data_IF_144614335860
#
_entry.id   IF_144614335860
#
_cell.length_a   1.000
_cell.length_b   1.000
_cell.length_c   1.000
_cell.angle_alpha   90.00
_cell.angle_beta   90.00
_cell.angle_gamma   90.00
#
_symmetry.space_group_name_H-M   'P 1'
#
loop_
_entity.id
_entity.type
_entity.pdbx_description
1 polymer ?
#
# COMPACT_ATOMS: atom_id res chain seq x y z
N UNK A 1 4.21 -0.48 2.35
CA UNK A 1 5.31 -1.41 2.68
C UNK A 1 5.06 -2.66 2.64
N UNK A 2 6.31 -3.58 2.31
CA UNK A 2 6.07 -4.98 2.67
C UNK A 2 7.58 -5.22 3.11
N UNK A 3 6.96 -5.90 4.82
CA UNK A 3 8.05 -6.24 5.31
C UNK A 3 7.88 -7.80 5.61
N UNK A 4 9.02 -8.41 5.84
CA UNK A 4 9.13 -9.78 6.84
C UNK A 4 9.57 -9.89 7.86
N UNK A 5 9.09 -10.36 8.86
CA UNK A 5 9.19 -10.11 10.16
C UNK A 5 9.72 -11.57 10.67
N UNK A 6 10.73 -11.83 11.19
CA UNK A 6 11.44 -13.05 11.47
C UNK A 6 10.61 -13.48 12.88
N UNK A 7 11.33 -12.06 13.76
CA UNK A 7 11.02 -12.31 15.16
C UNK A 7 10.51 -11.01 15.96
N UNK A 8 10.49 -10.50 17.19
CA UNK A 8 9.96 -9.33 18.16
C UNK A 8 11.13 -8.21 17.25
N UNK A 9 12.35 -8.51 16.85
CA UNK A 9 13.29 -7.32 16.56
C UNK A 9 14.31 -7.61 15.02
N UNK A 10 13.48 -8.81 14.27
CA UNK A 10 14.16 -8.76 13.14
C UNK A 10 13.16 -8.56 12.41
N UNK A 11 13.16 -7.55 11.50
CA UNK A 11 12.46 -7.16 10.73
C UNK A 11 13.18 -6.30 9.00
N UNK A 12 12.62 -6.89 8.00
CA UNK A 12 13.57 -6.64 6.90
C UNK A 12 12.12 -5.50 5.89
N UNK A 13 12.48 -4.60 5.54
CA UNK A 13 11.79 -3.91 4.49
C UNK A 13 11.88 -4.25 3.29
N UNK A 14 10.86 -5.53 2.47
CA UNK A 14 11.21 -5.95 0.94
C UNK A 14 10.71 -4.63 0.02
N UNK A 15 10.02 -4.19 0.38
CA UNK A 15 9.13 -3.15 -0.53
C UNK A 15 8.54 -1.95 0.09
N UNK A 16 9.18 -0.70 -0.45
CA UNK A 16 8.74 0.31 -0.04
C UNK A 16 8.11 1.59 -0.88
N UNK A 17 7.30 3.01 -0.49
CA UNK A 17 7.24 3.77 -2.13
C UNK A 17 8.45 4.93 -2.09
N UNK A 18 8.62 5.04 -2.96
CA UNK A 18 9.59 6.41 -3.73
C UNK A 18 8.71 7.60 -3.85
N UNK A 19 7.68 7.36 -3.70
CA UNK A 19 6.93 8.24 -4.38
C UNK A 19 6.22 9.12 -2.61
N UNK A 20 4.57 8.77 -2.95
CA UNK A 20 3.67 8.46 -2.40
C UNK A 20 2.94 7.80 -1.99
N UNK A 21 2.34 7.56 -0.37
CA UNK A 21 1.24 6.43 -0.29
C UNK A 21 0.10 5.90 -1.12
N UNK A 22 -0.16 4.92 -1.21
CA UNK A 22 -0.94 4.52 -1.93
C UNK A 22 -2.31 4.86 -1.38
N UNK A 23 -2.91 5.45 0.13
CA UNK A 23 -3.30 5.93 0.76
C UNK A 23 -3.81 7.52 0.28
N UNK A 24 -2.62 8.79 0.45
CA UNK A 24 -2.57 9.66 -0.17
C UNK A 24 -3.27 9.95 -1.55
N UNK A 25 -2.61 8.68 -2.38
CA UNK A 25 -3.03 8.98 -4.01
C UNK A 25 -4.44 8.67 -4.34
N UNK A 26 -5.19 7.95 -3.27
CA UNK A 26 -6.77 7.87 -3.44
C UNK A 26 -7.50 8.84 -2.51
N UNK A 27 -6.76 9.07 -1.74
CA UNK A 27 -7.30 10.20 -0.69
C UNK A 27 -7.26 11.85 -1.89
N UNK A 28 -6.38 12.06 -2.65
CA UNK A 28 -6.56 12.81 -3.61
C UNK A 28 -7.06 12.84 -4.78
N UNK A 29 -7.39 11.49 -5.09
CA UNK A 29 -8.25 11.24 -6.81
C UNK A 29 -9.54 11.46 -6.10
N UNK A 30 -9.94 11.02 -5.00
CA UNK A 30 -11.54 11.04 -4.23
C UNK A 30 -12.05 12.40 -4.89
N UNK A 31 -11.22 13.50 -4.15
CA UNK A 31 -11.19 14.90 -4.31
C UNK A 31 -11.62 15.35 -5.44
N UNK A 32 -11.34 14.77 -6.63
CA UNK A 32 -11.22 14.99 -7.95
C UNK A 32 -11.83 14.59 -9.14
N UNK A 33 -12.41 12.86 -9.06
CA UNK A 33 -13.40 11.68 -9.38
C UNK A 33 -14.71 12.21 -8.71
N UNK A 34 -14.46 11.76 -7.73
CA UNK A 34 -16.36 11.95 -7.02
C UNK A 34 -16.97 13.53 -7.13
N UNK A 35 -18.07 13.83 -7.71
CA UNK A 35 -18.90 14.96 -7.91
C UNK A 35 -18.73 15.71 -6.45
N UNK A 36 -18.89 17.12 -6.43
CA UNK A 36 -18.52 18.00 -5.15
C UNK A 36 -19.92 18.12 -4.24
N UNK A 37 -21.21 17.35 -5.08
CA UNK A 37 -22.10 17.34 -4.53
C UNK A 37 -22.05 16.19 -3.56
N UNK A 38 -21.38 15.14 -3.97
CA UNK A 38 -21.47 13.93 -2.95
C UNK A 38 -20.44 14.32 -1.96
N UNK A 39 -19.42 14.77 -2.62
CA UNK A 39 -18.25 14.94 -1.22
C UNK A 39 -19.05 16.00 -0.33
N UNK A 40 -19.49 16.96 -0.15
CA UNK A 40 -20.19 17.91 0.64
C UNK A 40 -21.10 17.67 1.47
N UNK A 41 -22.37 16.28 0.43
CA UNK A 41 -23.24 15.75 1.46
C UNK A 41 -22.23 14.50 2.79
N UNK A 42 -21.28 13.94 2.57
CA UNK A 42 -20.32 13.47 3.56
C UNK A 42 -19.73 13.98 4.92
N UNK A 43 -20.33 13.59 6.23
CA UNK A 43 -19.71 14.25 6.86
C UNK A 43 -18.54 13.84 7.52
N UNK A 44 -17.78 12.49 7.06
CA UNK A 44 -16.41 12.35 7.53
C UNK A 44 -15.62 12.47 6.45
N UNK A 45 -14.15 12.62 7.08
CA UNK A 45 -12.70 13.12 5.96
C UNK A 45 -12.42 12.06 5.50
N UNK A 46 -13.04 10.55 5.40
CA UNK A 46 -12.07 9.78 4.64
C UNK A 46 -12.70 9.48 3.09
N UNK A 47 -11.86 9.75 2.43
CA UNK A 47 -11.89 9.81 0.70
C UNK A 47 -11.58 8.75 0.19
N UNK A 48 -10.69 7.70 1.05
CA UNK A 48 -10.60 6.62 0.52
C UNK A 48 -12.14 5.55 0.67
N UNK A 49 -12.24 5.68 1.13
CA UNK A 49 -13.57 4.87 1.78
C UNK A 49 -14.68 5.86 1.15
N UNK A 50 -14.90 6.80 0.90
CA UNK A 50 -16.09 7.72 0.15
C UNK A 50 -15.51 7.13 -1.52
N UNK A 51 -14.19 6.72 -2.35
CA UNK A 51 -14.16 6.77 -3.21
C UNK A 51 -14.30 5.31 -3.14
N UNK A 52 -14.18 4.45 -2.24
CA UNK A 52 -14.91 2.80 -2.96
C UNK A 52 -16.45 2.64 -2.54
N UNK A 53 -16.85 3.55 -2.10
CA UNK A 53 -18.57 3.24 -2.25
C UNK A 53 -18.81 4.39 -3.07
N UNK A 54 -18.09 5.20 -3.40
CA UNK A 54 -18.97 6.06 -4.86
C UNK A 54 -18.51 4.93 -6.40
N UNK A 55 -17.32 4.24 -6.34
CA UNK A 55 -17.21 3.42 -6.95
C UNK A 55 -18.04 2.04 -7.41
N UNK A 56 -18.64 1.48 -5.88
CA UNK A 56 -19.07 0.61 -5.99
C UNK A 56 -20.45 0.52 -5.05
N UNK A 57 -21.36 0.94 -5.94
CA UNK A 57 -22.67 1.71 -5.03
C UNK A 57 -23.31 0.61 -4.53
N UNK A 58 -24.02 0.46 -3.66
CA UNK A 58 -24.54 -1.00 -2.42
C UNK A 58 -23.67 -2.22 -2.19
N UNK A 59 -22.44 -1.36 -2.70
CA UNK A 59 -21.35 -2.61 -2.15
C UNK A 59 -20.74 -3.74 -2.73
N UNK A 60 -21.70 -3.76 -3.86
CA UNK A 60 -21.37 -4.45 -5.12
C UNK A 60 -20.06 -4.85 -5.52
N UNK A 61 -19.28 -5.49 -5.49
CA UNK A 61 -17.61 -5.78 -6.28
C UNK A 61 -18.15 -5.75 -7.81
N UNK A 62 -17.26 -5.81 -8.31
CA UNK A 62 -17.23 -6.17 -9.81
C UNK A 62 -16.22 -8.14 -9.65
N UNK A 63 -17.04 -8.52 -10.49
CA UNK A 63 -15.83 -9.60 -10.58
C UNK A 63 -14.36 -9.33 -11.14
N UNK A 64 -13.25 -10.21 -10.39
CA UNK A 64 -12.39 -9.84 -10.55
C UNK A 64 -11.31 -11.16 -10.68
N UNK A 65 -10.87 -11.22 -11.87
CA UNK A 65 -10.03 -12.38 -12.12
C UNK A 65 -8.31 -12.12 -12.67
N UNK A 66 -7.49 -12.13 -12.57
CA UNK A 66 -6.11 -12.06 -13.00
C UNK A 66 -6.11 -12.24 -13.96
N UNK A 67 -5.83 -11.68 -15.08
CA UNK A 67 -5.58 -11.57 -16.33
C UNK A 67 -4.36 -11.37 -17.24
N UNK A 68 -3.57 -12.46 -18.11
CA UNK A 68 -2.67 -11.73 -18.65
C UNK A 68 -2.59 -11.26 -20.07
N UNK A 69 -2.49 -9.72 -19.70
CA UNK A 69 -2.38 -8.33 -20.34
C UNK A 69 -3.86 -7.65 -19.51
N UNK A 70 -4.08 -6.83 -20.26
CA UNK A 70 -4.56 -5.38 -19.96
C UNK A 70 -6.13 -5.51 -20.51
N UNK A 71 -7.28 -5.95 -20.53
CA UNK A 71 -8.44 -6.03 -21.18
C UNK A 71 -9.00 -5.33 -20.78
N UNK A 72 -9.23 -4.99 -19.52
CA UNK A 72 -10.18 -3.91 -18.64
C UNK A 72 -9.54 -2.40 -19.19
N UNK A 73 -8.38 -2.26 -19.16
CA UNK A 73 -7.49 -0.86 -19.72
C UNK A 73 -8.09 -0.41 -21.29
N UNK A 74 -8.15 -1.96 -22.32
CA UNK A 74 -8.24 -1.93 -23.71
C UNK A 74 -9.87 -1.59 -23.65
N UNK A 75 -10.89 -2.12 -23.16
CA UNK A 75 -11.86 -1.85 -22.86
C UNK A 75 -12.63 -0.23 -22.31
N UNK A 76 -11.99 0.07 -21.53
CA UNK A 76 -11.93 1.52 -21.14
C UNK A 76 -11.16 2.86 -22.62
N UNK A 77 -10.61 2.02 -22.90
CA UNK A 77 -9.88 3.14 -24.06
C UNK A 77 -11.07 3.00 -25.30
N UNK A 78 -11.33 1.58 -25.62
CA UNK A 78 -12.65 1.44 -26.39
C UNK A 78 -13.91 2.30 -26.16
N UNK A 79 -14.50 2.50 -25.03
CA UNK A 79 -15.67 2.86 -24.36
C UNK A 79 -15.78 4.15 -24.11
N UNK A 80 -14.74 4.65 -23.60
CA UNK A 80 -14.57 6.10 -22.89
C UNK A 80 -13.40 6.97 -23.44
N UNK A 81 -12.00 6.65 -24.40
CA UNK A 81 -11.13 6.96 -25.46
C UNK A 81 -9.98 7.16 -23.97
N UNK A 82 -10.08 6.52 -23.11
CA UNK A 82 -9.15 6.63 -21.98
C UNK A 82 -8.29 5.56 -21.72
N UNK A 83 -7.11 5.63 -21.07
CA UNK A 83 -6.84 4.03 -20.02
C UNK A 83 -5.64 5.05 -19.21
N UNK A 84 -5.47 4.56 -18.08
CA UNK A 84 -4.61 4.75 -17.28
C UNK A 84 -3.20 3.57 -17.35
N UNK A 85 -2.23 4.48 -16.91
CA UNK A 85 -1.04 3.60 -17.20
C UNK A 85 -0.79 2.31 -16.18
N UNK A 86 -0.06 1.35 -16.38
CA UNK A 86 0.28 0.58 -15.25
C UNK A 86 1.69 1.34 -14.79
N UNK A 87 1.53 1.17 -13.21
CA UNK A 87 2.96 1.81 -12.30
C UNK A 87 4.11 0.98 -12.68
N UNK A 88 4.93 1.86 -12.86
CA UNK A 88 6.93 1.26 -13.34
C UNK A 88 6.47 0.21 -14.70
N UNK A 89 5.26 0.51 -15.70
CA UNK A 89 5.41 -0.13 -16.79
C UNK A 89 6.04 0.31 -17.87
N UNK A 90 6.61 1.78 -17.65
CA UNK A 90 6.96 2.58 -18.69
C UNK A 90 8.28 2.49 -19.18
N UNK A 91 9.53 1.92 -18.75
CA UNK A 91 10.99 1.30 -18.67
C UNK A 91 11.39 0.53 -19.69
N UNK A 92 12.17 0.86 -20.77
CA UNK A 92 12.89 0.03 -21.89
C UNK A 92 12.90 -1.12 -20.59
N UNK A 93 12.52 -2.54 -21.56
CA UNK A 93 12.30 -3.86 -20.59
C UNK A 93 13.14 -4.47 -19.78
N UNK A 94 14.04 -3.70 -19.16
CA UNK A 94 15.35 -4.42 -18.19
C UNK A 94 15.43 -3.91 -16.84
N UNK A 95 14.85 -2.31 -16.79
CA UNK A 95 15.44 -1.59 -15.23
C UNK A 95 14.20 -1.66 -14.34
N UNK A 96 13.17 -1.66 -14.72
CA UNK A 96 11.58 -1.76 -13.73
C UNK A 96 11.08 -2.89 -13.43
N UNK A 97 10.91 -3.98 -14.55
CA UNK A 97 9.87 -4.78 -14.02
C UNK A 97 10.46 -5.89 -12.81
N UNK A 98 11.19 -5.77 -11.88
CA UNK A 98 11.93 -6.08 -10.78
C UNK A 98 12.17 -5.34 -9.66
N UNK A 99 11.69 -4.08 -9.62
CA UNK A 99 11.78 -3.07 -8.71
C UNK A 99 11.12 -3.85 -7.77
N UNK A 100 11.57 -3.62 -6.81
CA UNK A 100 11.24 -3.84 -5.14
C UNK A 100 10.64 -2.32 -4.78
N UNK A 101 9.53 -1.91 -5.22
CA UNK A 101 9.66 -0.26 -5.03
C UNK A 101 8.11 0.14 -5.26
N UNK A 102 7.24 0.54 -4.82
CA UNK A 102 5.93 1.00 -4.98
C UNK A 102 5.94 2.62 -5.55
N UNK A 103 5.35 3.08 -6.49
CA UNK A 103 4.77 4.24 -7.03
C UNK A 103 3.54 4.86 -7.45
N UNK A 104 2.94 5.74 -6.96
CA UNK A 104 1.87 5.99 -6.87
C UNK A 104 1.43 7.51 -7.66
N UNK A 105 2.59 8.26 -7.56
CA UNK A 105 2.91 9.59 -8.28
C UNK A 105 2.24 9.78 -9.62
N UNK A 106 2.67 8.65 -10.87
CA UNK A 106 1.68 8.94 -12.35
C UNK A 106 1.00 8.55 -12.25
N UNK A 107 0.55 7.42 -11.32
CA UNK A 107 -1.45 6.74 -11.60
C UNK A 107 -2.44 7.81 -11.58
N UNK A 108 -1.37 9.09 -9.97
CA UNK A 108 -2.74 9.96 -9.27
C UNK A 108 -2.28 11.21 -10.86
N UNK A 109 -1.64 11.61 -11.20
CA UNK A 109 -0.79 12.17 -12.16
C UNK A 109 -1.70 12.17 -13.88
N UNK A 110 -2.04 11.02 -14.22
CA UNK A 110 -2.62 10.58 -14.73
C UNK A 110 -4.15 10.64 -14.80
N UNK A 111 -4.51 10.52 -13.66
CA UNK A 111 -6.01 11.01 -13.38
C UNK A 111 -6.37 12.04 -13.18
N UNK A 112 -5.85 13.06 -13.02
CA UNK A 112 -5.69 14.60 -12.86
C UNK A 112 -6.00 15.00 -14.57
N UNK A 113 -4.81 15.06 -15.50
CA UNK A 113 -5.22 14.91 -16.41
C UNK A 113 -6.20 14.47 -17.51
N UNK A 114 -6.67 13.46 -16.72
CA UNK A 114 -7.77 13.10 -17.61
C UNK A 114 -9.26 13.96 -17.02
N UNK A 115 -8.94 14.03 -15.40
CA UNK A 115 -10.71 15.01 -15.14
C UNK A 115 -9.96 16.42 -15.57
N UNK A 116 -9.26 16.84 -15.81
CA UNK A 116 -8.86 17.96 -16.35
C UNK A 116 -9.77 18.20 -17.93
N UNK A 117 -9.16 17.35 -18.78
CA UNK A 117 -9.55 17.08 -19.99
C UNK A 117 -11.11 16.94 -20.13
N UNK A 118 -11.70 16.47 -19.20
CA UNK A 118 -13.22 15.98 -19.33
C UNK A 118 -13.55 17.10 -18.49
N UNK A 119 -13.55 18.36 -17.82
CA UNK A 119 -14.12 18.86 -16.69
C UNK A 119 -13.92 20.61 -17.25
N UNK A 120 -14.10 20.72 -19.05
CA UNK A 120 -13.54 22.11 -19.27
C UNK A 120 -14.34 23.16 -18.53
N UNK A 121 -13.68 24.36 -18.49
CA UNK A 121 -14.24 25.75 -18.53
C UNK A 121 -15.44 25.91 -18.86
N UNK A 122 -15.94 25.01 -20.27
CA UNK A 122 -17.05 25.58 -21.18
C UNK A 122 -17.96 24.03 -20.60
N UNK A 123 -18.11 23.62 -19.29
CA UNK A 123 -19.14 22.57 -19.20
C UNK A 123 -18.88 20.77 -19.12
N UNK A 124 -19.21 20.58 -18.45
CA UNK A 124 -18.72 18.88 -18.07
C UNK A 124 -18.49 17.81 -19.44
N UNK A 125 -17.24 17.47 -19.73
CA UNK A 125 -17.66 16.48 -20.72
C UNK A 125 -17.40 14.98 -20.56
N UNK A 126 -17.49 14.71 -19.37
CA UNK A 126 -18.30 12.88 -18.73
C UNK A 126 -19.26 12.52 -19.86
N UNK A 127 -18.86 11.15 -19.67
CA UNK A 127 -20.50 10.78 -20.56
C UNK A 127 -21.31 10.56 -19.71
N UNK A 128 -21.08 11.29 -18.64
CA UNK A 128 -22.00 10.53 -17.02
C UNK A 128 -21.05 10.06 -15.81
N UNK A 129 -22.38 10.03 -14.82
CA UNK A 129 -21.66 9.23 -13.34
C UNK A 129 -21.29 7.62 -13.60
N UNK A 130 -21.36 7.32 -14.71
CA UNK A 130 -20.69 5.98 -14.64
C UNK A 130 -19.21 5.77 -15.40
N UNK A 131 -19.30 6.96 -15.67
CA UNK A 131 -17.74 7.17 -16.68
C UNK A 131 -16.47 7.63 -15.60
N UNK A 132 -17.01 7.99 -14.24
CA UNK A 132 -16.13 8.94 -13.23
C UNK A 132 -16.49 7.52 -12.40
N UNK A 133 -17.31 6.37 -12.10
CA UNK A 133 -17.06 5.30 -11.21
C UNK A 133 -16.17 4.44 -12.52
N UNK A 134 -16.56 4.50 -13.67
CA UNK A 134 -15.18 3.54 -14.36
C UNK A 134 -13.78 4.32 -13.84
N UNK A 135 -13.37 5.26 -14.18
CA UNK A 135 -12.09 5.73 -13.51
C UNK A 135 -11.56 5.27 -11.93
N UNK A 136 -12.63 5.49 -11.27
CA UNK A 136 -12.53 5.23 -9.99
C UNK A 136 -11.88 3.43 -9.32
N UNK A 137 -12.90 3.01 -10.19
CA UNK A 137 -12.54 1.38 -10.28
C UNK A 137 -10.92 0.86 -10.96
N UNK A 138 -10.94 1.62 -12.29
CA UNK A 138 -9.55 1.21 -12.73
C UNK A 138 -8.49 1.85 -12.05
N UNK A 139 -8.97 3.03 -11.18
CA UNK A 139 -7.70 3.67 -10.51
C UNK A 139 -7.02 2.48 -9.15
N UNK A 140 -8.24 2.53 -8.47
CA UNK A 140 -8.28 1.02 -7.34
C UNK A 140 -7.72 -0.06 -7.95
N UNK A 141 -8.14 -0.25 -9.06
CA UNK A 141 -7.49 -2.01 -9.98
C UNK A 141 -6.01 -1.54 -9.38
N UNK A 142 -5.56 -1.12 -10.59
CA UNK A 142 -4.44 -0.88 -10.88
C UNK A 142 -3.26 -0.33 -9.92
N UNK A 143 -3.71 0.21 -8.43
CA UNK A 143 -3.54 0.68 -7.51
C UNK A 143 -3.14 -0.72 -6.86
N UNK A 144 -3.97 -2.01 -6.69
CA UNK A 144 -3.81 -3.25 -5.94
C UNK A 144 -3.54 -3.96 -6.83
N UNK A 145 -3.31 -4.16 -8.42
CA UNK A 145 -2.85 -5.02 -9.00
C UNK A 145 -0.59 -5.01 -8.74
N UNK A 146 -0.74 -3.31 -9.00
CA UNK A 146 0.71 -2.40 -8.17
C UNK A 146 1.39 -3.28 -7.04
N UNK A 147 0.28 -3.25 -6.00
CA UNK A 147 0.86 -3.57 -4.58
C UNK A 147 0.80 -4.89 -4.71
N UNK A 148 -0.13 -5.62 -4.75
CA UNK A 148 0.04 -7.51 -4.95
C UNK A 148 1.09 -7.18 -5.72
N UNK A 149 1.73 -7.43 -6.98
CA UNK A 149 2.50 -7.90 -7.97
C UNK A 149 4.04 -7.76 -6.55
N UNK A 150 3.88 -6.32 -6.17
CA UNK A 150 5.46 -6.75 -4.87
C UNK A 150 5.18 -7.42 -3.82
N UNK A 151 3.85 -7.80 -3.44
CA UNK A 151 3.78 -9.18 -2.41
C UNK A 151 4.42 -10.53 -2.87
N UNK A 152 3.68 -10.45 -4.48
CA UNK A 152 3.91 -11.64 -5.16
C UNK A 152 5.16 -11.64 -5.10
N UNK A 153 5.87 -11.16 -5.84
CA UNK A 153 7.80 -10.41 -5.68
C UNK A 153 8.44 -11.22 -4.47
N UNK A 154 7.93 -10.26 -3.58
CA UNK A 154 8.44 -10.92 -2.13
C UNK A 154 8.48 -12.23 -1.78
N UNK A 155 6.61 -12.74 -1.79
CA UNK A 155 6.91 -14.16 -1.76
C UNK A 155 7.63 -14.93 -2.66
N UNK A 156 7.91 -15.05 -3.65
CA UNK A 156 8.53 -15.64 -4.48
C UNK A 156 10.32 -15.84 -4.01
N UNK A 157 10.55 -14.27 -3.88
CA UNK A 157 12.38 -14.12 -3.46
C UNK A 157 12.02 -14.71 -2.27
N UNK A 158 11.41 -14.93 -1.29
CA UNK A 158 11.55 -15.82 0.33
C UNK A 158 11.58 -17.61 -0.58
N UNK A 159 10.44 -17.79 -1.57
CA UNK A 159 10.66 -19.26 -2.01
C UNK A 159 12.06 -19.63 -2.05
N UNK A 160 12.35 -18.52 -3.24
CA UNK A 160 14.05 -18.66 -3.46
C UNK A 160 15.07 -19.18 -2.53
N UNK A 161 14.60 -17.85 -1.43
CA UNK A 161 15.63 -18.10 -0.48
C UNK A 161 15.29 -19.50 0.77
N UNK A 162 14.30 -20.55 0.40
CA UNK A 162 14.06 -21.49 0.86
C UNK A 162 13.44 -20.81 2.68
N UNK A 163 12.81 -19.84 2.40
CA UNK A 163 12.19 -19.21 3.31
C UNK A 163 10.47 -19.20 3.69
N UNK A 164 10.21 -20.34 4.08
CA UNK A 164 8.37 -20.39 4.30
C UNK A 164 7.77 -19.23 4.94
N UNK A 165 6.74 -18.38 4.31
CA UNK A 165 5.92 -17.66 4.65
C UNK A 165 4.30 -18.21 5.43
N UNK A 166 4.10 -18.24 6.51
CA UNK A 166 3.37 -18.16 6.90
C UNK A 166 1.98 -17.68 6.89
N UNK A 167 2.19 -16.69 6.62
CA UNK A 167 1.29 -15.81 7.15
C UNK A 167 1.05 -14.26 6.09
N UNK A 168 0.40 -13.64 5.07
CA UNK A 168 0.18 -12.43 4.79
C UNK A 168 -0.67 -11.42 5.95
N UNK A 169 -0.16 -10.57 6.58
CA UNK A 169 -1.10 -9.78 7.26
C UNK A 169 -1.12 -7.92 6.31
N UNK A 170 -2.00 -7.80 5.88
CA UNK A 170 -2.63 -6.80 5.30
C UNK A 170 -3.10 -5.77 6.27
N UNK A 171 -2.02 -4.59 6.45
CA UNK A 171 -2.28 -3.65 7.76
C UNK A 171 -2.76 -2.15 7.74
N UNK A 172 -3.03 -1.58 7.94
CA UNK A 172 -3.28 0.02 7.83
C UNK A 172 -4.99 0.40 7.25
N UNK A 173 -4.72 2.04 7.46
CA UNK A 173 -6.62 2.37 6.94
C UNK A 173 -7.11 1.88 5.66
N UNK A 174 -5.72 2.02 4.34
CA UNK A 174 -5.93 1.15 3.13
C UNK A 174 -6.70 -0.10 3.24
N UNK A 175 -6.04 -0.92 4.15
CA UNK A 175 -6.79 -2.65 4.25
C UNK A 175 -8.19 -3.21 4.99
N UNK A 176 -8.92 -2.11 4.73
CA UNK A 176 -10.66 -2.24 5.08
C UNK A 176 -11.06 -2.21 3.89
N UNK A 177 -10.60 -1.78 2.44
CA UNK A 177 -10.87 -1.53 1.33
C UNK A 177 -11.31 -3.02 1.22
N UNK A 178 -12.32 -3.19 0.43
CA UNK A 178 -12.87 -4.81 0.33
C UNK A 178 -12.50 -4.77 -0.83
N UNK A 179 -12.22 -3.96 -1.98
CA UNK A 179 -11.79 -4.35 -3.56
C UNK A 179 -10.50 -4.43 -3.29
N UNK A 180 -9.16 -3.82 -2.63
CA UNK A 180 -8.08 -4.70 -2.41
C UNK A 180 -8.02 -6.18 -1.80
N UNK A 181 -9.07 -6.10 -0.93
CA UNK A 181 -8.91 -7.64 -0.61
C UNK A 181 -9.12 -8.75 -1.27
N UNK A 182 -9.76 -8.53 -1.90
CA UNK A 182 -10.26 -9.52 -3.50
C UNK A 182 -9.18 -9.70 -4.41
N UNK A 183 -8.55 -8.19 -3.99
CA UNK A 183 -7.34 -8.64 -5.69
C UNK A 183 -6.11 -9.18 -5.09
N UNK A 184 -5.76 -9.09 -3.54
CA UNK A 184 -5.19 -9.75 -2.95
C UNK A 184 -5.49 -11.23 -2.64
N UNK A 185 -6.53 -11.84 -2.57
CA UNK A 185 -6.58 -12.88 -2.53
C UNK A 185 -6.77 -13.43 -3.84
N UNK A 186 -7.20 -12.94 -4.68
CA UNK A 186 -7.14 -13.02 -6.26
C UNK A 186 -5.70 -13.76 -7.00
N UNK A 187 -4.64 -12.70 -6.77
CA UNK A 187 -3.52 -12.64 -6.68
C UNK A 187 -2.62 -13.70 -6.25
N UNK A 188 -3.10 -13.88 -5.28
CA UNK A 188 -2.07 -14.71 -4.13
C UNK A 188 -2.86 -16.29 -4.71
N UNK A 189 -3.87 -16.94 -4.88
CA UNK A 189 -4.71 -17.63 -5.36
C UNK A 189 -3.92 -17.84 -7.25
N UNK A 190 -4.11 -17.05 -8.13
CA UNK A 190 -3.42 -17.44 -9.30
C UNK A 190 -1.71 -17.50 -9.27
N UNK A 191 -1.17 -17.19 -8.29
CA UNK A 191 0.34 -17.45 -8.05
C UNK A 191 0.74 -18.81 -7.31
N UNK A 192 -0.43 -19.58 -7.00
CA UNK A 192 -0.23 -20.79 -5.96
C UNK A 192 0.26 -20.36 -4.27
N UNK A 193 -0.47 -19.98 -3.89
CA UNK A 193 -0.62 -19.14 -2.28
C UNK A 193 -2.02 -19.59 -2.18
N UNK A 194 -2.97 -20.45 -2.72
CA UNK A 194 -3.79 -20.55 -1.84
C UNK A 194 -4.02 -20.83 -0.62
N UNK A 195 -3.07 -21.71 0.19
CA UNK A 195 -2.98 -22.05 1.20
C UNK A 195 -2.31 -20.98 2.39
N UNK A 196 -1.47 -20.19 1.92
CA UNK A 196 -1.24 -18.79 2.62
C UNK A 196 -2.23 -17.72 3.44
N UNK A 197 -2.34 -17.66 4.76
CA UNK A 197 -3.45 -17.14 5.57
C UNK A 197 -3.24 -15.41 5.12
N UNK A 198 -4.22 -15.26 4.95
CA UNK A 198 -4.21 -13.75 4.53
C UNK A 198 -5.02 -13.33 5.67
N UNK A 199 -4.53 -12.40 6.76
CA UNK A 199 -5.13 -11.58 7.70
C UNK A 199 -5.07 -10.18 7.39
N UNK A 200 -6.13 -9.28 8.23
CA UNK A 200 -6.50 -7.92 7.70
C UNK A 200 -7.43 -7.63 8.94
N UNK A 201 -6.75 -7.29 10.33
CA UNK A 201 -6.88 -6.34 11.54
C UNK A 201 -7.97 -6.08 11.16
N UNK A 202 -8.83 -5.98 12.62
CA UNK A 202 -10.12 -4.67 12.78
C UNK A 202 -9.72 -3.47 11.92
N UNK A 203 -10.13 -2.84 11.72
CA UNK A 203 -9.99 -1.22 11.64
C UNK A 203 -9.68 -0.49 12.45
N UNK A 204 -10.42 -0.60 13.97
CA UNK A 204 -9.72 0.11 15.10
C UNK A 204 -8.18 -0.20 15.27
N UNK A 205 -7.45 -1.33 15.19
CA UNK A 205 -6.14 -1.94 14.98
C UNK A 205 -5.51 -1.01 13.75
N UNK A 206 -5.98 -0.77 12.77
CA UNK A 206 -5.32 -0.81 11.09
C UNK A 206 -5.00 0.86 11.21
N UNK A 207 -5.65 1.76 12.03
CA UNK A 207 -5.34 3.55 12.49
C UNK A 207 -4.25 3.41 13.59
N UNK A 208 -3.43 4.46 12.98
CA UNK A 208 -2.58 4.96 14.34
C UNK A 208 -3.39 4.85 15.87
N UNK A 209 -3.30 3.90 16.97
CA UNK A 209 -3.78 4.04 17.92
C UNK A 209 -2.72 3.82 19.03
N UNK A 210 -2.90 3.65 20.56
CA UNK A 210 -2.11 4.03 22.07
C UNK A 210 -2.01 2.29 21.96
N UNK A 211 -3.05 1.28 21.76
CA UNK A 211 -2.84 -0.01 22.05
C UNK A 211 -1.85 -0.90 20.85
N UNK A 212 -1.59 -0.81 19.74
CA UNK A 212 -0.91 -1.02 19.09
C UNK A 212 1.07 -0.70 19.65
N UNK A 213 1.09 0.47 20.23
CA UNK A 213 2.08 1.16 21.37
C UNK A 213 2.38 0.52 22.35
N UNK A 214 1.12 -0.06 22.90
CA UNK A 214 1.05 -0.57 24.77
C UNK A 214 1.43 -2.34 23.92
N UNK A 215 0.69 -2.65 23.06
CA UNK A 215 1.27 -4.13 23.15
C UNK A 215 2.56 -4.23 22.38
N UNK A 216 3.17 -4.00 21.64
CA UNK A 216 4.81 -3.64 21.26
C UNK A 216 5.90 -3.26 22.38
N UNK A 217 5.05 -2.16 23.08
CA UNK A 217 6.30 -2.54 24.64
C UNK A 217 5.74 -3.32 25.50
N UNK A 218 4.62 -3.76 25.62
CA UNK A 218 4.61 -5.43 26.33
C UNK A 218 5.18 -6.42 26.00
N UNK A 219 5.17 -6.94 24.61
CA UNK A 219 6.19 -7.64 24.10
C UNK A 219 7.22 -7.71 24.49
N UNK A 220 7.75 -6.31 24.07
CA UNK A 220 9.39 -5.81 24.58
C UNK A 220 9.38 -6.26 25.71
N UNK A 221 9.10 -5.82 26.62
CA UNK A 221 9.07 -5.85 28.12
C UNK A 221 9.27 -7.50 28.71
N UNK A 222 8.26 -8.11 28.28
CA UNK A 222 8.31 -9.44 28.38
C UNK A 222 9.42 -10.49 27.48
N UNK A 223 10.17 -10.05 26.65
CA UNK A 223 11.31 -10.59 25.89
C UNK A 223 12.73 -9.99 26.36
N UNK A 224 12.55 -9.02 27.92
CA UNK A 224 13.53 -8.82 28.44
C UNK A 224 13.92 -6.98 27.93
N UNK A 225 13.68 -6.39 27.43
CA UNK A 225 14.03 -5.67 26.58
C UNK A 225 13.40 -4.10 27.39
N UNK A 226 14.14 -3.23 27.80
CA UNK A 226 13.74 -1.96 28.38
C UNK A 226 14.43 -0.69 27.77
N UNK A 227 13.82 0.15 27.66
CA UNK A 227 15.09 1.64 27.07
C UNK A 227 15.14 1.95 28.83
N UNK A 228 16.29 3.28 28.44
CA UNK A 228 16.57 4.11 29.48
C UNK A 228 15.86 5.27 29.43
N UNK A 229 16.19 6.05 30.67
CA UNK A 229 15.21 7.25 30.88
C UNK A 229 15.58 8.42 30.14
N UNK A 230 17.09 8.19 29.55
CA UNK A 230 17.38 9.51 28.66
C UNK A 230 17.11 9.17 27.06
N UNK A 231 16.13 8.39 26.80
CA UNK A 231 15.19 8.34 25.46
C UNK A 231 15.15 9.48 24.87
N UNK A 232 15.28 9.74 23.25
CA UNK A 232 14.80 10.94 22.74
C UNK A 232 14.07 10.89 21.62
N UNK A 233 13.49 11.68 21.18
CA UNK A 233 12.37 11.46 20.07
C UNK A 233 13.21 11.31 18.83
N UNK A 234 13.62 10.54 17.52
CA UNK A 234 13.99 10.48 16.47
C UNK A 234 12.63 10.42 15.37
N UNK A 235 13.18 11.82 14.62
CA UNK A 235 12.30 11.77 13.18
C UNK A 235 12.51 10.22 12.32
N UNK A 236 13.73 9.93 12.46
CA UNK A 236 13.74 8.49 11.32
C UNK A 236 14.29 7.01 12.41
N UNK A 237 13.42 6.58 12.10
CA UNK A 237 13.70 5.46 13.08
C UNK A 237 13.99 4.15 11.87
N UNK A 238 14.69 3.43 11.02
CA UNK A 238 14.70 2.67 10.61
C UNK A 238 14.36 0.81 11.08
N UNK A 239 13.53 0.10 10.95
CA UNK A 239 12.90 -0.81 10.81
C UNK A 239 14.18 -2.05 10.48
N UNK A 240 15.21 -1.65 9.65
CA UNK A 240 16.05 -2.58 8.83
C UNK A 240 17.21 -2.74 9.75
N UNK A 241 17.94 -3.76 9.73
CA UNK A 241 19.28 -3.77 10.59
C UNK A 241 20.47 -3.35 9.87
N UNK A 242 21.66 -2.89 10.68
CA UNK A 242 22.73 -1.98 10.07
C UNK A 242 23.47 -2.50 9.39
N UNK A 243 23.44 -4.41 9.24
CA UNK A 243 23.96 -4.93 8.43
C UNK A 243 23.57 -5.35 6.91
N UNK A 244 22.08 -5.02 6.71
CA UNK A 244 21.25 -4.69 5.66
C UNK A 244 21.48 -3.34 4.76
N UNK A 245 22.06 -2.52 5.15
CA UNK A 245 22.31 -1.24 4.48
C UNK A 245 23.27 -1.09 3.57
N UNK A 246 23.81 -0.73 2.32
CA UNK A 246 24.94 -0.42 1.71
C UNK A 246 25.55 0.66 2.06
N UNK A 247 26.57 0.70 2.74
CA UNK A 247 28.12 1.44 3.34
C UNK A 247 27.91 2.85 3.04
N UNK A 248 27.09 3.04 1.72
CA UNK A 248 26.72 4.26 0.90
C UNK A 248 25.82 5.00 1.62
N UNK A 249 24.51 4.09 2.21
CA UNK A 249 23.69 4.78 2.58
C UNK A 249 23.18 4.98 3.98
N UNK A 250 24.60 4.55 4.76
CA UNK A 250 24.41 4.53 5.98
C UNK A 250 24.81 6.43 6.56
N UNK A 251 23.58 6.64 7.12
CA UNK A 251 24.31 8.32 7.62
C UNK A 251 24.31 7.67 9.44
N UNK A 252 25.60 7.69 9.80
CA UNK A 252 25.40 7.40 11.30
C UNK A 252 25.70 8.63 11.82
N UNK A 253 25.11 9.94 11.23
CA UNK A 253 24.47 10.98 12.73
C UNK A 253 23.04 11.00 13.25
N UNK A 254 22.51 10.62 12.07
CA UNK A 254 21.02 10.98 12.09
C UNK A 254 19.85 9.42 12.35
N UNK A 255 20.49 8.21 12.05
CA UNK A 255 19.57 7.05 11.92
C UNK A 255 19.96 5.92 12.93
N UNK A 256 19.16 5.68 14.05
CA UNK A 256 19.17 4.23 14.82
C UNK A 256 18.36 3.35 13.80
N UNK A 257 19.19 2.14 13.24
CA UNK A 257 18.82 1.10 12.59
C UNK A 257 18.58 0.23 12.99
N UNK A 258 17.31 -0.35 12.84
CA UNK A 258 16.38 -1.94 13.26
C UNK A 258 15.88 -1.36 14.91
N UNK A 259 14.98 -1.95 14.97
CA UNK A 259 14.45 -1.50 16.47
C UNK A 259 14.89 -1.29 17.45
N UNK A 260 16.43 -1.96 17.79
CA UNK A 260 17.43 -2.28 18.78
C UNK A 260 18.64 -1.13 18.52
N UNK A 261 18.33 -0.24 16.99
CA UNK A 261 19.57 0.52 17.03
C UNK A 261 19.33 2.11 17.68
N UNK A 262 18.35 2.38 18.28
CA UNK A 262 18.13 3.25 19.22
C UNK A 262 18.66 3.09 20.70
N UNK A 263 19.47 3.82 20.54
CA UNK A 263 20.53 4.38 21.96
C UNK A 263 19.52 4.58 22.61
N UNK A 264 19.03 3.29 23.26
CA UNK A 264 18.58 3.48 25.06
C UNK A 264 18.19 1.93 24.83
N UNK A 265 17.82 0.85 24.28
CA UNK A 265 17.49 -0.25 24.10
C UNK A 265 18.54 -1.04 25.34
N UNK A 266 17.97 -1.90 26.67
CA UNK A 266 19.09 -2.65 27.27
C UNK A 266 18.55 -4.07 27.45
N UNK A 267 19.29 -5.37 27.68
CA UNK A 267 18.20 -6.70 27.81
C UNK A 267 18.73 -6.61 29.24
N UNK A 268 17.57 -6.85 29.89
CA UNK A 268 17.30 -6.94 31.36
C UNK A 268 18.05 -8.91 31.85
N UNK A 269 18.94 -8.30 32.89
CA UNK A 269 20.14 -9.65 32.82
C UNK A 269 21.02 -9.84 31.75
N UNK A 270 21.56 -9.18 31.23
CA UNK A 270 22.77 -9.08 30.76
C UNK A 270 23.97 -7.67 31.31
N UNK A 271 24.64 -8.01 32.37
CA UNK A 271 25.73 -7.28 32.93
C UNK A 271 27.07 -6.95 31.99
#
# INVERSE_FOLDING_TARGET
MVVVSRSLIDHEVLAETIDTAVGDCLDKAARVIVPEDIVKSKKDTNYGKMLEEFAFPNGHLPHYEVSKGDLIGDQLEVKYGWRLPVSLGGAKKDNHRGLMKFSFSGLRSSVDRLVDAKTPIKGDAWSGIEERRALAQELMRRAWEHLASRVIMSLENMRRKDINIEALVASGGVASNRFLRQVLRKQLDFHGYETLELAFPSIEFCTDNAAMIAWTGYEMYEAGFESTMDIAPFRKWSLQPLDDIPETERDWEENAFGILGVSGWKRRGKY
#
